data_IF_070999116337
#
_entry.id   IF_070999116337
#
_cell.length_a   1.000
_cell.length_b   1.000
_cell.length_c   1.000
_cell.angle_alpha   90.00
_cell.angle_beta   90.00
_cell.angle_gamma   90.00
#
_symmetry.space_group_name_H-M   'P 1'
#
loop_
_entity.id
_entity.type
_entity.pdbx_description
1 polymer ?
#
# COMPACT_ATOMS: atom_id res chain seq x y z
N UNK A 1 -47.89 22.83 37.25
CA UNK A 1 -48.35 22.99 36.08
C UNK A 1 -46.60 23.18 35.19
N UNK A 2 -45.44 22.48 35.50
CA UNK A 2 -44.13 22.81 34.88
C UNK A 2 -43.40 21.37 34.18
N UNK A 3 -43.78 20.76 33.20
CA UNK A 3 -43.40 19.73 32.89
C UNK A 3 -44.02 19.14 30.91
N UNK A 4 -43.86 20.35 30.52
CA UNK A 4 -44.15 20.01 28.76
C UNK A 4 -42.74 20.34 28.12
N UNK A 5 -41.79 21.33 28.53
CA UNK A 5 -40.55 21.76 27.66
C UNK A 5 -39.64 21.05 28.03
N UNK A 6 -39.37 20.36 28.73
CA UNK A 6 -38.38 19.62 29.14
C UNK A 6 -38.21 18.20 28.10
N UNK A 7 -39.44 17.56 27.77
CA UNK A 7 -39.47 16.41 27.91
C UNK A 7 -39.19 16.65 26.03
N UNK A 8 -39.43 17.96 25.73
CA UNK A 8 -39.89 17.91 24.27
C UNK A 8 -37.73 18.09 23.43
N UNK A 9 -37.41 18.85 24.47
CA UNK A 9 -35.56 19.15 24.42
C UNK A 9 -35.05 17.87 24.58
N UNK A 10 -35.05 16.77 25.45
CA UNK A 10 -34.86 15.53 25.54
C UNK A 10 -35.07 14.66 24.21
N UNK A 11 -36.32 14.63 23.65
CA UNK A 11 -36.65 14.18 22.30
C UNK A 11 -36.17 14.51 21.26
N UNK A 12 -35.83 15.91 20.95
CA UNK A 12 -35.42 16.61 19.93
C UNK A 12 -33.80 15.88 19.85
N UNK A 13 -33.36 16.05 21.48
CA UNK A 13 -31.87 15.92 21.21
C UNK A 13 -31.51 14.33 20.85
N UNK A 14 -32.14 13.40 21.28
CA UNK A 14 -32.61 11.70 21.13
C UNK A 14 -32.46 11.97 19.78
N UNK A 15 -33.51 12.14 19.00
CA UNK A 15 -33.75 12.76 17.21
C UNK A 15 -32.48 12.70 16.61
N UNK A 16 -31.78 14.17 16.88
CA UNK A 16 -31.10 14.62 16.62
C UNK A 16 -29.50 13.66 16.65
N UNK A 17 -29.13 12.91 17.75
CA UNK A 17 -27.76 12.15 18.02
C UNK A 17 -28.45 10.77 17.43
N UNK A 18 -29.63 10.41 16.84
CA UNK A 18 -30.00 9.47 16.12
C UNK A 18 -29.92 9.33 14.75
N UNK A 19 -30.29 10.40 13.97
CA UNK A 19 -29.95 10.83 12.95
C UNK A 19 -28.33 11.21 12.53
N UNK A 20 -27.60 11.86 13.57
CA UNK A 20 -26.21 11.65 13.65
C UNK A 20 -25.30 10.81 13.50
N UNK A 21 -25.67 9.75 14.31
CA UNK A 21 -25.14 8.44 14.30
C UNK A 21 -26.00 7.63 13.13
N UNK A 22 -26.92 7.63 12.51
CA UNK A 22 -27.49 7.37 11.35
C UNK A 22 -26.59 7.64 10.05
N UNK A 23 -25.95 8.88 9.93
CA UNK A 23 -25.57 9.99 8.99
C UNK A 23 -23.82 9.21 8.94
N UNK A 24 -22.94 9.02 9.90
CA UNK A 24 -22.14 8.44 10.65
C UNK A 24 -21.82 6.71 9.73
N UNK A 25 -22.93 6.22 10.40
CA UNK A 25 -23.00 4.42 9.63
C UNK A 25 -23.18 4.75 8.17
N UNK A 26 -23.24 5.91 7.31
CA UNK A 26 -23.38 5.98 6.03
C UNK A 26 -22.33 6.27 5.09
N UNK A 27 -21.81 7.14 5.92
CA UNK A 27 -20.30 7.72 4.82
C UNK A 27 -19.79 6.20 4.79
N UNK A 28 -19.73 5.65 3.01
CA UNK A 28 -19.00 4.71 2.49
C UNK A 28 -18.03 5.31 2.05
N UNK A 29 -16.64 4.80 3.05
CA UNK A 29 -15.53 4.83 1.92
C UNK A 29 -15.42 5.17 1.19
N UNK A 30 -15.19 6.40 0.56
CA UNK A 30 -14.59 6.58 -0.94
C UNK A 30 -13.10 5.81 -1.13
N UNK A 31 -13.27 4.23 -1.95
CA UNK A 31 -12.43 3.74 -2.12
C UNK A 31 -11.74 4.42 -3.30
N UNK A 32 -10.68 4.47 -3.42
CA UNK A 32 -9.64 5.12 -4.09
C UNK A 32 -9.47 4.63 -5.44
N UNK A 33 -9.16 4.98 -6.62
CA UNK A 33 -9.40 4.78 -7.45
C UNK A 33 -8.13 3.15 -7.51
N UNK A 34 -7.27 2.96 -6.72
CA UNK A 34 -6.12 2.29 -6.84
C UNK A 34 -6.27 1.50 -5.68
N UNK A 35 -7.80 1.50 -4.75
CA UNK A 35 -7.96 0.81 -3.56
C UNK A 35 -6.73 0.97 -2.17
N UNK A 36 -5.88 2.21 -2.53
CA UNK A 36 -5.29 2.90 -1.92
C UNK A 36 -3.77 1.97 -1.90
N UNK A 37 -3.65 0.84 -2.74
CA UNK A 37 -2.32 0.37 -2.22
C UNK A 37 -0.68 0.62 -2.90
N UNK A 38 -0.63 2.08 -3.57
CA UNK A 38 0.45 2.74 -3.63
C UNK A 38 0.62 4.27 -2.86
N UNK A 39 1.70 4.05 -2.25
CA UNK A 39 2.42 5.59 -1.46
C UNK A 39 2.73 6.86 -2.71
N UNK A 40 3.36 5.78 -4.16
CA UNK A 40 4.01 7.00 -5.06
C UNK A 40 3.96 6.45 -6.03
N UNK A 41 3.58 7.23 -7.13
CA UNK A 41 3.87 6.61 -8.83
C UNK A 41 4.47 6.78 -9.09
N UNK A 42 5.87 6.13 -9.65
CA UNK A 42 6.42 6.17 -10.66
C UNK A 42 6.80 5.65 -11.68
N UNK A 43 7.78 5.54 -12.45
CA UNK A 43 7.53 5.05 -13.81
C UNK A 43 9.23 4.43 -13.82
N UNK A 44 9.90 3.19 -13.52
CA UNK A 44 10.93 2.75 -14.18
C UNK A 44 10.99 2.11 -15.58
N UNK A 45 11.42 2.53 -16.57
CA UNK A 45 11.23 2.13 -17.87
C UNK A 45 12.26 1.27 -18.30
N UNK A 46 12.06 -0.06 -18.99
CA UNK A 46 12.97 -0.83 -19.22
C UNK A 46 14.16 -0.22 -20.12
N UNK A 47 15.34 -1.00 -20.43
CA UNK A 47 15.86 -0.54 -21.75
C UNK A 47 15.20 -0.73 -23.14
N UNK A 48 15.62 -0.30 -24.11
CA UNK A 48 14.89 -0.14 -25.77
C UNK A 48 14.80 -1.85 -25.27
N UNK A 49 14.46 -2.31 -26.12
CA UNK A 49 14.13 -3.95 -26.57
C UNK A 49 15.56 -4.24 -27.72
N UNK A 50 16.30 -5.41 -27.62
CA UNK A 50 17.11 -5.28 -28.80
C UNK A 50 16.47 -5.37 -29.85
N UNK A 51 17.65 -5.17 -30.94
CA UNK A 51 17.28 -5.13 -32.52
C UNK A 51 17.17 -6.57 -32.55
N UNK A 52 16.44 -7.38 -33.52
CA UNK A 52 16.39 -8.56 -34.60
C UNK A 52 18.01 -8.89 -34.91
N UNK A 53 18.23 -9.76 -34.73
CA UNK A 53 17.50 -11.42 -34.44
C UNK A 53 17.90 -11.70 -32.85
N UNK A 54 18.23 -10.91 -32.15
CA UNK A 54 18.32 -11.17 -31.04
C UNK A 54 17.03 -10.95 -30.39
N UNK A 55 16.51 -11.72 -29.37
CA UNK A 55 15.34 -12.22 -28.42
C UNK A 55 14.94 -11.01 -27.61
N UNK A 56 13.28 -10.50 -27.71
CA UNK A 56 13.31 -9.44 -26.75
C UNK A 56 13.31 -9.64 -25.09
N UNK A 57 13.38 -8.93 -24.23
CA UNK A 57 13.44 -9.51 -23.11
C UNK A 57 12.70 -9.92 -22.33
N UNK A 58 12.64 -10.92 -21.59
CA UNK A 58 11.78 -11.88 -20.78
C UNK A 58 10.70 -11.33 -19.96
N UNK A 59 10.86 -10.60 -19.79
CA UNK A 59 9.61 -9.58 -18.74
C UNK A 59 9.03 -8.30 -20.05
N UNK A 60 9.32 -8.51 -21.60
CA UNK A 60 8.49 -7.26 -22.18
C UNK A 60 7.21 -7.07 -21.78
N UNK A 61 6.56 -5.91 -21.64
CA UNK A 61 4.91 -5.28 -21.64
C UNK A 61 4.20 -6.12 -20.66
N UNK A 62 5.76 -6.31 -19.19
CA UNK A 62 4.75 -6.55 -17.90
C UNK A 62 5.30 -5.34 -16.74
N UNK A 63 4.23 -5.21 -16.46
CA UNK A 63 4.33 -3.72 -15.24
C UNK A 63 4.39 -4.55 -13.93
N UNK A 64 5.08 -4.06 -12.90
CA UNK A 64 5.72 -4.62 -11.31
C UNK A 64 5.05 -3.21 -10.44
N UNK A 65 5.07 -3.35 -9.20
CA UNK A 65 5.21 -2.90 -8.16
C UNK A 65 6.17 -2.95 -6.88
N UNK A 66 6.67 -2.02 -6.47
CA UNK A 66 7.34 -2.83 -5.06
C UNK A 66 7.06 -2.28 -3.96
N UNK A 67 7.14 -3.23 -2.90
CA UNK A 67 6.76 -2.81 -1.37
C UNK A 67 7.83 -1.27 -1.11
N UNK A 68 7.69 -0.37 -0.18
CA UNK A 68 8.41 0.56 0.10
C UNK A 68 9.44 0.63 1.31
N UNK A 69 10.09 -0.85 0.72
CA UNK A 69 11.32 -0.94 1.60
C UNK A 69 12.21 -2.08 0.48
N UNK A 70 12.02 -1.32 -0.73
CA UNK A 70 13.18 -1.41 -1.88
C UNK A 70 13.56 -0.01 -2.60
N UNK A 71 15.04 -0.27 -2.23
CA UNK A 71 15.71 0.99 -2.46
C UNK A 71 15.26 1.29 -4.43
N UNK A 72 15.10 2.30 -4.54
CA UNK A 72 15.51 2.98 -5.84
C UNK A 72 15.79 4.46 -6.18
N UNK A 73 17.14 4.51 -7.02
CA UNK A 73 18.07 5.38 -7.15
C UNK A 73 16.99 6.84 -7.24
N UNK A 74 17.21 8.17 -6.21
CA UNK A 74 16.67 8.60 -6.43
C UNK A 74 15.33 9.12 -5.35
N UNK A 75 14.59 7.97 -4.99
CA UNK A 75 13.74 7.94 -3.82
C UNK A 75 14.10 7.99 -2.72
N UNK A 76 13.33 7.81 -1.58
CA UNK A 76 13.78 7.46 -0.33
C UNK A 76 12.84 6.38 -0.59
N UNK A 77 13.32 5.48 0.59
CA UNK A 77 12.65 4.06 1.15
C UNK A 77 12.18 4.84 2.46
N UNK A 78 10.76 4.78 2.55
CA UNK A 78 10.23 5.47 3.96
C UNK A 78 9.41 3.75 4.53
N UNK A 79 10.01 2.99 4.23
CA UNK A 79 9.78 1.96 5.21
C UNK A 79 8.61 1.91 5.91
N UNK A 80 7.30 2.41 5.17
CA UNK A 80 5.72 2.90 6.21
C UNK A 80 5.78 3.56 7.15
N UNK A 81 6.76 4.45 7.11
CA UNK A 81 6.83 5.43 8.16
C UNK A 81 6.92 6.95 7.75
N UNK A 82 6.30 8.09 8.02
CA UNK A 82 6.92 9.62 7.41
C UNK A 82 8.05 10.05 7.89
N UNK A 83 8.17 9.85 9.48
CA UNK A 83 9.49 10.42 10.29
C UNK A 83 10.80 9.84 9.44
N UNK A 84 10.74 8.51 9.12
CA UNK A 84 11.83 7.74 8.45
C UNK A 84 11.88 8.46 7.18
N UNK A 85 11.17 8.55 6.35
CA UNK A 85 11.54 9.62 5.36
C UNK A 85 11.77 10.75 5.18
N UNK A 86 11.60 11.10 6.32
CA UNK A 86 12.07 12.55 6.19
C UNK A 86 13.24 12.88 7.13
N UNK A 87 13.84 11.78 7.89
CA UNK A 87 15.28 11.45 8.34
C UNK A 87 16.27 11.37 7.20
N UNK A 88 15.63 10.26 6.45
CA UNK A 88 16.65 9.32 5.69
C UNK A 88 17.03 10.21 3.93
N UNK A 89 17.98 10.19 3.73
CA UNK A 89 18.86 10.64 2.28
C UNK A 89 18.14 9.13 1.09
N UNK A 90 17.55 9.70 -0.17
CA UNK A 90 17.03 9.26 -1.13
C UNK A 90 18.56 8.24 -1.29
N UNK A 91 17.82 6.68 -1.71
CA UNK A 91 19.00 6.13 -1.87
C UNK A 91 19.60 6.05 -3.37
N UNK A 92 20.73 6.13 -2.88
CA UNK A 92 21.97 6.24 -4.40
C UNK A 92 21.61 4.75 -5.12
N UNK A 93 21.27 3.78 -5.15
CA UNK A 93 21.17 2.69 -5.79
C UNK A 93 19.63 1.99 -5.96
N UNK A 94 19.55 2.03 -6.59
CA UNK A 94 18.30 0.99 -6.86
C UNK A 94 18.45 -0.54 -6.62
N UNK A 95 17.50 -1.41 -5.50
CA UNK A 95 17.70 -2.47 -5.62
C UNK A 95 18.17 -3.37 -6.75
N UNK A 96 19.00 -4.56 -6.32
CA UNK A 96 19.32 -5.59 -7.10
C UNK A 96 18.31 -6.37 -7.92
N UNK A 97 17.14 -6.57 -6.90
CA UNK A 97 16.03 -7.44 -7.56
C UNK A 97 15.46 -6.82 -8.71
N UNK A 98 14.94 -4.76 -8.39
CA UNK A 98 14.28 -4.29 -9.17
C UNK A 98 14.89 -3.53 -10.24
N UNK A 99 16.42 -3.86 -10.26
CA UNK A 99 17.13 -3.75 -11.27
C UNK A 99 17.20 -4.45 -12.21
N UNK A 100 17.13 -5.71 -11.64
CA UNK A 100 17.26 -6.81 -12.59
C UNK A 100 15.62 -7.37 -13.25
N UNK A 101 14.55 -6.99 -12.89
CA UNK A 101 12.95 -6.84 -13.19
C UNK A 101 13.22 -6.02 -14.68
N UNK A 102 14.17 -4.65 -13.97
CA UNK A 102 13.44 -3.55 -15.51
C UNK A 102 14.62 -3.86 -16.73
N UNK A 103 15.92 -4.53 -16.26
CA UNK A 103 16.95 -4.91 -17.20
C UNK A 103 16.24 -6.43 -18.03
N UNK A 104 15.30 -6.79 -17.72
CA UNK A 104 14.54 -8.01 -17.94
C UNK A 104 13.22 -7.46 -18.55
N UNK A 105 12.93 -6.22 -18.68
CA UNK A 105 12.06 -5.48 -19.28
C UNK A 105 10.89 -5.66 -18.71
N UNK A 106 10.70 -5.53 -18.14
CA UNK A 106 9.74 -5.22 -16.61
C UNK A 106 10.08 -3.67 -16.57
N UNK A 107 8.19 -2.71 -16.64
CA UNK A 107 8.24 -1.57 -16.24
C UNK A 107 7.48 -1.29 -14.36
N UNK A 108 8.47 -0.49 -13.80
CA UNK A 108 8.12 -0.70 -12.50
C UNK A 108 7.16 0.57 -12.09
N UNK A 109 5.70 0.97 -11.81
CA UNK A 109 5.06 1.49 -11.73
C UNK A 109 4.49 2.41 -10.47
N UNK A 110 5.09 1.95 -9.12
CA UNK A 110 4.96 2.74 -8.03
C UNK A 110 5.88 1.98 -6.88
N UNK A 111 5.55 2.55 -5.48
CA UNK A 111 6.09 2.14 -4.23
C UNK A 111 4.33 1.77 -3.97
N UNK A 112 4.56 0.84 -3.16
CA UNK A 112 3.22 0.18 -2.51
C UNK A 112 3.38 0.25 -0.75
N UNK A 113 2.06 0.12 -0.41
CA UNK A 113 1.70 0.46 1.21
C UNK A 113 2.86 -0.49 1.85
N UNK A 114 3.52 -0.30 2.84
CA UNK A 114 3.30 -1.43 4.10
C UNK A 114 2.84 -1.19 4.90
N UNK A 115 2.99 -2.11 5.98
CA UNK A 115 2.72 -2.09 7.42
C UNK A 115 4.16 -1.03 7.78
N UNK A 116 3.10 -0.25 8.76
CA UNK A 116 4.70 0.22 9.82
C UNK A 116 6.11 -0.50 10.29
N UNK A 117 6.79 0.02 9.27
CA UNK A 117 8.73 -0.71 9.73
C UNK A 117 8.38 -1.80 9.06
N UNK A 118 7.92 -2.26 8.06
CA UNK A 118 7.05 -3.63 7.55
C UNK A 118 6.84 -4.80 8.86
N UNK A 119 6.53 -4.20 10.04
CA UNK A 119 6.35 -4.68 11.06
C UNK A 119 4.52 -5.23 11.83
N UNK A 120 4.46 -5.83 11.09
CA UNK A 120 2.65 -6.56 11.37
C UNK A 120 2.42 -7.24 10.21
N UNK A 121 1.22 -7.88 10.43
CA UNK A 121 0.58 -8.99 9.13
C UNK A 121 -0.86 -8.75 8.82
N UNK A 122 -1.17 -7.45 9.55
CA UNK A 122 -2.69 -7.16 9.49
C UNK A 122 -2.83 -6.22 8.23
N UNK A 123 -1.56 -5.70 7.20
CA UNK A 123 -1.91 -4.58 6.81
C UNK A 123 -2.53 -3.04 6.65
N UNK A 124 -2.51 -2.74 7.88
CA UNK A 124 -2.95 -1.83 8.04
C UNK A 124 -1.96 -0.40 8.52
N UNK A 125 -1.67 0.64 7.78
CA UNK A 125 -0.55 1.52 8.13
C UNK A 125 -1.70 2.83 8.94
N UNK A 126 -1.25 3.22 10.09
CA UNK A 126 -1.96 4.64 10.78
C UNK A 126 -1.52 5.39 9.80
N UNK A 127 -0.19 5.96 8.95
CA UNK A 127 -0.25 6.98 8.80
C UNK A 127 -0.43 7.28 6.64
N UNK A 128 -0.79 6.21 6.10
CA UNK A 128 -1.12 6.10 5.04
C UNK A 128 -2.59 5.63 4.60
N UNK A 129 -2.86 5.08 5.93
CA UNK A 129 -3.95 4.47 5.26
C UNK A 129 -3.84 2.75 5.14
N UNK A 130 -5.54 1.81 5.36
CA UNK A 130 -5.18 0.68 5.11
C UNK A 130 -5.44 0.21 3.43
N UNK A 131 -4.91 -0.21 2.55
CA UNK A 131 -5.32 -0.66 1.62
C UNK A 131 -6.62 -1.14 1.72
N UNK A 132 -7.80 -1.29 0.45
CA UNK A 132 -9.01 -2.11 0.09
C UNK A 132 -8.61 -3.38 -0.23
N UNK A 133 -9.11 -3.98 0.31
CA UNK A 133 -9.31 -5.78 0.03
C UNK A 133 -10.04 -5.70 -1.27
N UNK A 134 -9.70 -5.89 -2.60
CA UNK A 134 -11.11 -5.89 -3.64
C UNK A 134 -11.59 -6.99 -3.99
N UNK A 135 -11.30 -8.35 -2.89
CA UNK A 135 -11.76 -9.43 -3.24
C UNK A 135 -12.91 -8.88 -1.88
N UNK A 136 -12.74 -8.95 -0.92
CA UNK A 136 -13.61 -9.00 0.07
C UNK A 136 -13.34 -7.35 0.94
N UNK A 137 -13.88 -6.04 0.41
CA UNK A 137 -13.50 -4.62 0.72
C UNK A 137 -14.22 -4.79 2.50
N UNK A 138 -14.74 -5.40 2.92
CA UNK A 138 -14.91 -5.53 4.85
C UNK A 138 -14.13 -6.37 5.32
N UNK A 139 -12.87 -6.52 4.86
CA UNK A 139 -11.78 -7.18 5.57
C UNK A 139 -10.35 -6.95 5.12
N UNK A 140 -9.64 -7.11 5.96
CA UNK A 140 -8.18 -6.40 6.12
C UNK A 140 -7.24 -7.28 5.08
N UNK A 141 -6.66 -6.85 3.94
CA UNK A 141 -5.64 -7.20 3.35
C UNK A 141 -5.08 -8.24 3.47
N UNK A 142 -4.03 -7.79 4.58
CA UNK A 142 -3.39 -8.46 5.30
C UNK A 142 -1.97 -7.98 5.21
N UNK A 143 -0.40 -8.31 5.69
CA UNK A 143 0.31 -7.54 5.95
C UNK A 143 1.75 -8.54 5.75
N UNK A 144 3.06 -8.05 5.84
CA UNK A 144 3.17 -6.50 5.65
C UNK A 144 3.34 -5.76 4.55
N UNK A 145 3.39 -6.75 3.09
CA UNK A 145 3.06 -6.05 2.06
C UNK A 145 2.05 -5.64 1.25
N UNK A 146 1.06 -5.00 2.06
CA UNK A 146 -0.60 -5.07 1.59
C UNK A 146 -0.91 -4.27 0.61
N UNK A 147 -0.14 -2.91 0.37
CA UNK A 147 -0.19 -2.34 -0.89
C UNK A 147 -0.01 -3.41 -2.23
N UNK A 148 1.11 -4.43 -2.22
CA UNK A 148 1.62 -5.19 -3.11
C UNK A 148 0.56 -5.94 -3.35
N UNK A 149 -0.27 -6.97 -2.57
CA UNK A 149 -1.31 -7.84 -2.63
C UNK A 149 -2.43 -7.33 -3.26
N UNK A 150 -2.62 -5.93 -2.76
CA UNK A 150 -3.81 -5.21 -3.49
C UNK A 150 -3.52 -4.95 -4.94
N UNK A 151 -2.40 -4.28 -5.28
CA UNK A 151 -1.99 -3.94 -6.42
C UNK A 151 -2.28 -4.87 -7.13
N UNK A 152 -1.44 -6.20 -7.22
CA UNK A 152 -1.93 -7.56 -7.88
C UNK A 152 -3.43 -7.96 -7.98
N UNK A 153 -4.27 -7.85 -7.18
CA UNK A 153 -5.84 -8.65 -7.01
C UNK A 153 -6.06 -7.43 -7.50
N UNK A 154 -6.45 -6.04 -7.73
CA UNK A 154 -6.83 -5.42 -8.32
C UNK A 154 -6.37 -5.05 -9.48
N UNK A 155 -6.00 -6.15 -10.06
CA UNK A 155 -5.17 -5.92 -11.82
C UNK A 155 -4.62 -4.31 -11.78
N UNK A 156 -3.74 -3.70 -11.36
CA UNK A 156 -3.20 -2.81 -11.29
C UNK A 156 -1.95 -3.00 -11.62
N UNK A 157 -0.96 -4.33 -11.35
CA UNK A 157 0.17 -4.68 -11.77
C UNK A 157 -0.01 -6.05 -12.22
N UNK A 158 0.85 -6.71 -13.12
CA UNK A 158 0.91 -8.15 -13.50
C UNK A 158 1.76 -9.03 -12.09
N UNK A 159 2.46 -8.34 -11.66
CA UNK A 159 2.98 -8.68 -10.78
C UNK A 159 3.62 -7.77 -9.27
N UNK A 160 4.07 -8.31 -8.44
CA UNK A 160 5.00 -7.27 -6.84
C UNK A 160 5.58 -7.82 -6.46
N UNK A 161 6.75 -6.75 -6.30
CA UNK A 161 7.92 -7.55 -5.34
C UNK A 161 7.26 -6.76 -3.76
N UNK A 162 7.62 -8.30 -2.68
CA UNK A 162 7.03 -7.57 -1.49
C UNK A 162 8.46 -8.69 -0.37
N UNK A 163 8.27 -7.88 1.13
CA UNK A 163 9.09 -8.79 1.60
C UNK A 163 7.67 -9.51 2.71
N UNK A 164 8.68 -10.80 3.36
CA UNK A 164 8.64 -11.70 4.61
C UNK A 164 9.64 -11.18 5.34
N UNK A 165 9.06 -11.16 6.37
CA UNK A 165 9.76 -11.10 8.14
C UNK A 165 9.69 -12.34 8.59
N UNK A 166 10.26 -13.15 9.18
CA UNK A 166 10.73 -14.16 9.93
C UNK A 166 11.16 -13.66 11.48
N UNK A 167 10.51 -13.65 12.15
CA UNK A 167 10.54 -14.15 13.67
C UNK A 167 11.27 -15.15 14.40
N UNK A 168 12.29 -15.38 14.38
CA UNK A 168 13.31 -16.62 14.86
C UNK A 168 12.70 -16.56 16.55
N UNK A 169 12.61 -18.13 16.91
CA UNK A 169 12.18 -18.47 18.21
C UNK A 169 13.29 -18.08 19.39
N UNK A 170 14.49 -17.44 19.01
CA UNK A 170 15.58 -16.55 19.58
C UNK A 170 15.69 -15.24 19.65
N UNK A 171 13.95 -14.58 19.14
CA UNK A 171 13.85 -13.10 18.67
C UNK A 171 15.10 -12.29 17.76
N UNK A 172 15.31 -13.06 17.10
CA UNK A 172 16.43 -12.18 15.95
C UNK A 172 15.20 -12.53 14.66
N UNK A 173 15.16 -11.63 14.04
CA UNK A 173 14.07 -10.44 12.76
C UNK A 173 14.89 -10.78 12.10
N UNK A 174 14.79 -11.44 11.11
CA UNK A 174 15.55 -11.57 9.66
C UNK A 174 14.22 -11.18 8.82
N UNK A 175 14.16 -10.16 7.93
CA UNK A 175 13.99 -9.23 6.70
C UNK A 175 14.48 -9.90 5.37
N UNK A 176 13.28 -11.23 4.80
CA UNK A 176 13.67 -11.48 3.54
C UNK A 176 13.10 -10.87 2.22
N UNK A 177 13.57 -10.23 1.22
CA UNK A 177 12.92 -9.71 0.08
C UNK A 177 12.30 -11.09 -1.13
N UNK A 178 11.03 -11.26 -1.30
CA UNK A 178 10.45 -12.09 -2.24
C UNK A 178 9.69 -11.33 -3.40
#
# INVERSE_FOLDING_TARGET
MASSSANLWVLLGLGVAGVLLMTKKLTRKVVKADFGAFLERLQLLPPPQPAPPKAPHPLTALSFAVSDVFDIEGFVTGFGHPDWATTHEAASRTSSVVSTLVEGGATCVGKTVVDELAFSISGENKHYGTPTNPAAPARIPGGSSSGAAVAVSANLVDFSLGEHITVNRNEDVQLRKI
#
